data_IF_459423682252
#
_entry.id   IF_459423682252
#
_cell.length_a   1.000
_cell.length_b   1.000
_cell.length_c   1.000
_cell.angle_alpha   90.00
_cell.angle_beta   90.00
_cell.angle_gamma   90.00
#
_symmetry.space_group_name_H-M   'P 1'
#
loop_
_entity.id
_entity.type
_entity.pdbx_description
1 polymer ?
#
# COMPACT_ATOMS: atom_id res chain seq x y z
N UNK A 1 19.13 3.91 -24.37
CA UNK A 1 17.72 4.09 -23.57
C UNK A 1 17.31 2.09 -23.68
N UNK A 2 17.58 1.52 -24.59
CA UNK A 2 17.01 -0.06 -24.61
C UNK A 2 18.12 -0.57 -23.63
N UNK A 3 19.61 -0.67 -23.97
CA UNK A 3 20.51 -0.98 -23.30
C UNK A 3 20.54 -0.70 -22.06
N UNK A 4 20.18 0.30 -21.19
CA UNK A 4 20.20 0.57 -19.80
C UNK A 4 18.93 -0.04 -19.10
N UNK A 5 18.06 -0.24 -19.85
CA UNK A 5 16.95 -0.99 -19.54
C UNK A 5 17.25 -2.54 -19.34
N UNK A 6 18.03 -2.94 -20.24
CA UNK A 6 18.39 -4.54 -20.22
C UNK A 6 19.79 -4.33 -18.79
N UNK A 7 20.16 -3.78 -18.91
CA UNK A 7 21.07 -3.67 -17.58
C UNK A 7 20.52 -3.22 -16.10
N UNK A 8 19.71 -2.74 -16.04
CA UNK A 8 18.90 -3.20 -14.91
C UNK A 8 17.74 -3.61 -14.68
N UNK A 9 17.66 -5.13 -15.35
CA UNK A 9 16.64 -5.85 -15.20
C UNK A 9 17.12 -6.91 -14.53
N UNK A 10 16.79 -6.85 -13.12
CA UNK A 10 16.67 -7.20 -11.59
C UNK A 10 15.24 -8.48 -11.53
N UNK A 11 14.53 -8.60 -10.31
CA UNK A 11 13.51 -9.13 -10.15
C UNK A 11 12.43 -8.63 -11.02
N UNK A 12 12.17 -7.60 -11.66
CA UNK A 12 11.56 -7.11 -12.54
C UNK A 12 10.69 -5.73 -12.10
N UNK A 13 10.27 -4.86 -13.01
CA UNK A 13 9.50 -3.49 -12.22
C UNK A 13 8.12 -3.73 -12.51
N UNK A 14 7.65 -3.33 -11.61
CA UNK A 14 5.87 -3.70 -11.22
C UNK A 14 5.44 -2.49 -10.50
N UNK A 15 4.54 -1.80 -10.71
CA UNK A 15 3.57 -1.23 -9.76
C UNK A 15 3.35 -1.37 -8.21
N UNK A 16 3.56 -0.83 -7.68
CA UNK A 16 2.98 -0.95 -6.37
C UNK A 16 1.81 -1.24 -6.03
N UNK A 17 1.07 -2.38 -5.76
CA UNK A 17 -0.22 -2.79 -4.97
C UNK A 17 -1.10 -2.14 -3.90
N UNK A 18 -1.90 -1.18 -4.13
CA UNK A 18 -2.26 -0.80 -3.01
C UNK A 18 -2.86 -2.00 -1.87
N UNK A 19 -3.48 -2.84 -2.68
CA UNK A 19 -4.43 -4.09 -1.99
C UNK A 19 -3.68 -4.87 -1.29
N UNK A 20 -1.92 -5.15 -1.76
CA UNK A 20 -1.02 -6.36 -1.25
C UNK A 20 -0.22 -5.41 -0.12
N UNK A 21 0.06 -4.05 -0.43
CA UNK A 21 0.35 -3.31 0.84
C UNK A 21 -0.13 -2.85 1.70
N UNK A 22 -1.66 -2.77 1.29
CA UNK A 22 -2.59 -3.31 3.04
C UNK A 22 -2.78 -4.37 3.77
N UNK A 23 -2.95 -5.61 2.96
CA UNK A 23 -2.61 -6.48 3.58
C UNK A 23 -0.91 -7.11 4.67
N UNK A 24 0.00 -6.90 4.23
CA UNK A 24 1.19 -6.23 4.88
C UNK A 24 0.59 -5.45 6.11
N UNK A 25 0.29 -4.06 5.90
CA UNK A 25 0.34 -3.14 6.69
C UNK A 25 -0.08 -3.76 7.96
N UNK A 26 -1.57 -5.33 7.58
CA UNK A 26 -2.26 -5.24 8.57
C UNK A 26 -1.23 -6.47 10.22
N UNK A 27 -0.17 -6.57 9.65
CA UNK A 27 0.78 -7.84 10.47
C UNK A 27 1.11 -6.88 11.55
N UNK A 28 0.78 -7.34 12.62
CA UNK A 28 1.08 -7.22 14.33
C UNK A 28 2.33 -7.14 14.07
N UNK A 29 3.43 -6.33 15.10
CA UNK A 29 4.34 -6.74 15.56
C UNK A 29 4.71 -8.08 16.69
N UNK A 30 5.48 -8.62 16.15
CA UNK A 30 5.76 -10.19 17.13
C UNK A 30 7.03 -9.83 17.48
N UNK A 31 7.96 -9.43 17.68
CA UNK A 31 8.94 -8.57 18.30
C UNK A 31 8.67 -8.79 19.83
N UNK A 32 7.37 -7.93 20.41
CA UNK A 32 6.84 -7.73 21.38
C UNK A 32 7.50 -6.38 22.25
N UNK A 33 8.37 -5.85 21.39
CA UNK A 33 8.25 -4.41 22.15
C UNK A 33 7.19 -3.48 21.85
N UNK A 34 6.33 -3.39 21.17
CA UNK A 34 4.62 -2.78 21.38
C UNK A 34 3.37 -3.80 20.59
N UNK A 35 2.61 -4.47 21.02
CA UNK A 35 2.17 -5.51 20.48
C UNK A 35 0.73 -5.06 19.76
N UNK A 36 0.91 -3.43 19.88
CA UNK A 36 -0.11 -2.51 19.10
C UNK A 36 0.04 -1.74 17.86
N UNK A 37 1.32 -1.80 17.62
CA UNK A 37 2.41 -1.59 16.65
C UNK A 37 2.18 -2.76 15.84
N UNK A 38 2.26 -1.60 14.41
CA UNK A 38 2.18 -2.70 12.85
C UNK A 38 4.13 -2.98 12.68
N UNK A 39 4.38 -4.59 12.47
CA UNK A 39 5.75 -5.29 12.21
C UNK A 39 5.80 -4.23 10.71
N UNK A 40 5.31 -3.33 9.74
CA UNK A 40 5.81 -3.37 8.58
C UNK A 40 5.18 -1.69 8.58
N UNK A 41 5.39 -0.40 9.52
CA UNK A 41 5.03 0.78 9.35
C UNK A 41 4.91 1.60 7.89
N UNK A 42 6.39 1.18 7.18
CA UNK A 42 6.45 1.85 5.79
C UNK A 42 4.81 1.52 5.28
N UNK A 43 4.50 0.58 5.24
CA UNK A 43 3.31 0.13 4.43
C UNK A 43 1.96 0.71 4.61
N UNK A 44 2.17 1.06 6.16
CA UNK A 44 0.84 2.40 6.51
C UNK A 44 1.22 3.13 5.86
N UNK A 45 2.60 4.09 6.07
CA UNK A 45 2.82 5.23 5.36
C UNK A 45 2.66 5.33 4.58
N UNK A 46 3.02 4.24 3.06
CA UNK A 46 2.92 4.21 2.04
C UNK A 46 1.26 4.51 1.78
N UNK A 47 0.64 3.81 2.51
CA UNK A 47 -0.80 4.07 2.10
C UNK A 47 -1.31 5.12 2.19
N UNK A 48 -1.08 5.97 3.80
CA UNK A 48 -1.40 7.43 4.00
C UNK A 48 -0.88 8.80 2.76
N UNK A 49 0.36 8.19 2.06
CA UNK A 49 1.04 9.33 1.46
C UNK A 49 0.26 9.04 -0.29
N UNK A 50 -0.26 7.94 -0.34
CA UNK A 50 -0.35 7.32 -1.75
C UNK A 50 -1.99 7.53 -1.77
N UNK A 51 -2.98 7.93 -0.99
CA UNK A 51 -4.49 8.56 -1.77
C UNK A 51 -4.83 9.62 -2.74
N UNK A 52 -5.61 8.61 -3.68
CA UNK A 52 -5.80 9.72 -4.52
C UNK A 52 -6.77 10.92 -4.19
N UNK A 53 -6.10 12.03 -5.38
CA UNK A 53 -7.19 13.29 -5.14
C UNK A 53 -8.90 12.92 -4.59
N UNK A 54 -9.49 12.03 -5.05
CA UNK A 54 -10.95 11.13 -4.58
C UNK A 54 -10.80 10.72 -4.22
N UNK A 55 -9.88 9.91 -3.17
CA UNK A 55 -10.20 9.68 -1.73
C UNK A 55 -9.98 8.16 -1.78
N UNK A 56 -9.60 7.56 -3.26
CA UNK A 56 -9.42 6.23 -3.34
C UNK A 56 -7.91 5.62 -3.59
N UNK A 57 -7.75 4.25 -3.80
CA UNK A 57 -6.56 3.67 -3.93
C UNK A 57 -6.49 3.28 -5.21
N UNK A 58 -5.68 2.87 -6.11
CA UNK A 58 -5.32 1.85 -7.62
C UNK A 58 -4.55 2.83 -8.45
N UNK A 59 -4.74 2.16 -9.23
CA UNK A 59 -3.87 3.03 -10.79
C UNK A 59 -4.86 4.14 -11.02
N UNK A 60 -3.71 5.26 -11.42
CA UNK A 60 -4.22 6.72 -11.58
C UNK A 60 -4.42 7.61 -12.67
N UNK A 61 -4.29 6.31 -13.91
CA UNK A 61 -4.33 6.51 -15.19
C UNK A 61 -5.34 5.52 -15.69
N UNK A 62 -5.19 4.54 -15.25
CA UNK A 62 -7.01 3.45 -15.66
C UNK A 62 -7.70 3.30 -14.34
N UNK A 63 -8.89 3.74 -14.91
CA UNK A 63 -9.90 3.44 -14.04
C UNK A 63 -10.86 2.38 -14.08
N UNK A 64 -10.82 1.00 -13.09
CA UNK A 64 -11.34 0.08 -13.18
C UNK A 64 -12.28 -0.49 -11.89
N UNK A 65 -13.49 -0.02 -12.11
CA UNK A 65 -14.26 -0.24 -10.96
C UNK A 65 -14.01 -1.15 -9.68
N UNK A 66 -13.64 -2.61 -10.36
CA UNK A 66 -13.39 -3.91 -8.85
C UNK A 66 -12.01 -3.57 -8.63
N UNK A 67 -10.47 -2.90 -9.04
CA UNK A 67 -9.68 -2.61 -8.69
C UNK A 67 -9.69 -1.60 -7.64
N UNK A 68 -10.37 -0.44 -7.85
CA UNK A 68 -10.48 1.13 -7.43
C UNK A 68 -11.39 0.35 -6.17
N UNK A 69 -12.61 -0.37 -5.96
CA UNK A 69 -13.30 -0.54 -4.58
C UNK A 69 -12.16 -1.49 -3.60
N UNK A 70 -11.93 -2.61 -4.23
CA UNK A 70 -10.87 -3.74 -3.51
C UNK A 70 -9.84 -2.82 -2.79
N UNK A 71 -8.80 -1.97 -3.57
CA UNK A 71 -8.12 -1.14 -3.02
C UNK A 71 -8.27 -0.21 -2.38
N UNK A 72 -9.09 0.48 -2.10
CA UNK A 72 -9.84 1.72 -1.50
C UNK A 72 -10.44 1.04 -0.29
N UNK A 73 -10.94 -0.18 -0.60
CA UNK A 73 -11.28 -1.05 0.65
C UNK A 73 -10.20 -1.57 2.02
N UNK A 74 -9.57 -2.08 1.34
CA UNK A 74 -8.03 -2.48 1.76
C UNK A 74 -7.14 -1.59 2.63
N UNK A 75 -6.99 -0.36 2.60
CA UNK A 75 -6.36 1.04 2.60
C UNK A 75 -7.00 1.25 3.96
N UNK A 76 -8.42 1.45 3.42
CA UNK A 76 -9.42 2.40 4.76
C UNK A 76 -9.31 1.02 5.62
N UNK A 77 -9.59 -0.35 5.55
CA UNK A 77 -9.34 -1.03 6.47
C UNK A 77 -8.18 -1.18 7.76
N UNK A 78 -6.99 -0.97 6.89
CA UNK A 78 -5.45 -0.79 7.37
C UNK A 78 -5.23 0.30 8.01
N UNK A 79 -5.57 1.35 7.50
CA UNK A 79 -6.07 2.70 7.91
C UNK A 79 -6.30 2.85 9.54
N UNK A 80 -7.56 2.58 9.27
CA UNK A 80 -8.80 2.22 10.80
C UNK A 80 -8.18 1.05 11.78
N UNK A 81 -7.68 0.33 10.93
CA UNK A 81 -6.92 -0.92 12.05
C UNK A 81 -6.32 -0.35 13.23
N UNK A 82 -5.27 0.56 12.64
CA UNK A 82 -4.26 1.35 13.46
C UNK A 82 -4.61 2.60 14.10
N UNK A 83 -5.68 3.28 13.82
CA UNK A 83 -6.30 4.63 14.34
C UNK A 83 -5.62 5.73 13.10
N UNK A 84 -4.57 5.20 12.41
CA UNK A 84 -3.12 5.99 12.03
C UNK A 84 -4.03 7.12 10.43
N UNK A 85 -5.63 7.64 11.10
CA UNK A 85 -6.28 8.62 9.29
C UNK A 85 -7.55 8.99 10.97
N UNK A 86 -7.42 9.64 12.00
CA UNK A 86 -8.18 10.63 12.23
C UNK A 86 -8.00 11.75 12.76
N UNK A 87 -7.42 12.86 11.82
CA UNK A 87 -7.31 14.34 11.55
C UNK A 87 -7.91 14.99 10.69
#
# INVERSE_FOLDING_TARGET
>A
MIKLMLGSMGDGELGISAYDTAWVALIKNIDGSDINAPQFPSCLKWIADNQLPHGSWGDDKVFLAHDRLINTLACIVALKSWDAHLD
#
